data_IF_142240639595
#
_entry.id   IF_142240639595
#
_cell.length_a   1.000
_cell.length_b   1.000
_cell.length_c   1.000
_cell.angle_alpha   90.00
_cell.angle_beta   90.00
_cell.angle_gamma   90.00
#
_symmetry.space_group_name_H-M   'P 1'
#
loop_
_entity.id
_entity.type
_entity.pdbx_description
1 polymer ?
#
# COMPACT_ATOMS: atom_id res chain seq x y z
N UNK A 1 12.98 -31.26 -50.04
CA UNK A 1 11.88 -32.38 -50.55
C UNK A 1 12.10 -33.80 -50.22
N UNK A 2 11.17 -34.20 -49.71
CA UNK A 2 10.86 -36.01 -49.17
C UNK A 2 11.42 -36.12 -48.03
N UNK A 3 10.81 -35.89 -46.91
CA UNK A 3 9.45 -37.21 -45.86
C UNK A 3 10.16 -38.67 -45.63
N UNK A 4 9.88 -38.75 -44.67
CA UNK A 4 10.01 -39.87 -44.53
C UNK A 4 9.13 -39.71 -42.69
N UNK A 5 7.76 -40.78 -43.25
CA UNK A 5 6.98 -40.77 -41.46
C UNK A 5 7.33 -41.73 -41.05
N UNK A 6 7.53 -42.20 -39.61
CA UNK A 6 7.01 -43.69 -39.03
C UNK A 6 6.45 -43.49 -37.88
N UNK A 7 5.33 -43.82 -38.03
CA UNK A 7 4.30 -43.95 -36.36
C UNK A 7 5.00 -44.89 -35.59
N UNK A 8 4.47 -44.93 -33.99
CA UNK A 8 4.63 -46.15 -33.33
C UNK A 8 3.01 -46.59 -32.26
N UNK A 9 2.60 -47.58 -32.64
CA UNK A 9 1.55 -47.99 -32.23
C UNK A 9 1.08 -48.25 -30.76
N UNK A 10 0.00 -47.65 -30.05
CA UNK A 10 -0.46 -48.24 -28.70
C UNK A 10 -0.85 -49.65 -28.98
N UNK A 11 -0.41 -50.42 -27.71
CA UNK A 11 -1.01 -51.50 -27.14
C UNK A 11 -1.62 -51.80 -25.56
N UNK A 12 -2.53 -52.44 -25.43
CA UNK A 12 -3.13 -52.34 -23.95
C UNK A 12 -4.00 -53.67 -24.34
N UNK A 13 -3.17 -54.54 -23.20
CA UNK A 13 -4.37 -55.61 -22.30
C UNK A 13 -3.52 -56.11 -21.32
N UNK A 14 -4.41 -55.87 -19.92
CA UNK A 14 -5.05 -56.71 -19.33
C UNK A 14 -5.15 -57.83 -18.69
N UNK A 15 -5.86 -57.64 -17.58
CA UNK A 15 -6.26 -58.43 -16.36
C UNK A 15 -5.22 -59.87 -15.94
N UNK A 16 -5.38 -59.86 -14.40
CA UNK A 16 -6.11 -61.34 -13.81
C UNK A 16 -5.90 -60.87 -12.52
N UNK A 17 -7.29 -61.37 -11.60
CA UNK A 17 -7.71 -61.62 -9.93
C UNK A 17 -7.66 -62.89 -10.25
N UNK A 18 -7.45 -63.65 -8.93
CA UNK A 18 -8.46 -65.01 -8.11
C UNK A 18 -7.95 -64.24 -7.00
N UNK A 19 -9.01 -64.75 -5.77
CA UNK A 19 -9.85 -65.75 -5.48
C UNK A 19 -11.08 -64.99 -5.16
N UNK A 20 -11.89 -65.92 -4.95
CA UNK A 20 -13.68 -65.41 -4.39
C UNK A 20 -14.02 -66.68 -4.21
N UNK A 21 -14.98 -66.40 -2.66
CA UNK A 21 -16.12 -67.09 -2.28
C UNK A 21 -17.44 -66.50 -1.32
N UNK A 22 -18.33 -65.86 -2.45
CA UNK A 22 -19.52 -66.91 -1.81
C UNK A 22 -20.30 -66.29 -0.36
N UNK A 23 -21.54 -66.40 -0.53
CA UNK A 23 -22.49 -65.82 -1.33
C UNK A 23 -24.25 -65.77 0.01
N UNK A 24 -25.26 -64.90 -0.31
CA UNK A 24 -26.27 -64.80 -0.11
C UNK A 24 -26.90 -64.53 1.12
N UNK A 25 -27.92 -63.60 1.55
CA UNK A 25 -29.16 -63.65 0.90
C UNK A 25 -30.15 -62.29 1.56
N UNK A 26 -30.38 -61.38 1.05
CA UNK A 26 -32.08 -60.75 0.86
C UNK A 26 -32.33 -59.86 1.67
N UNK A 27 -32.62 -58.87 2.04
CA UNK A 27 -33.59 -57.73 2.72
C UNK A 27 -34.60 -57.86 3.60
N UNK A 28 -34.49 -56.71 4.78
CA UNK A 28 -35.81 -55.96 4.55
C UNK A 28 -35.37 -54.30 4.78
N UNK A 29 -36.67 -53.49 4.20
CA UNK A 29 -36.23 -52.19 4.28
C UNK A 29 -36.84 -51.83 6.33
N UNK A 30 -36.12 -50.67 6.09
CA UNK A 30 -36.50 -49.39 6.88
C UNK A 30 -36.23 -48.00 6.61
N UNK A 31 -36.19 -47.44 6.01
CA UNK A 31 -36.49 -45.66 6.83
C UNK A 31 -35.43 -45.15 7.35
N UNK A 32 -34.74 -43.81 6.68
CA UNK A 32 -34.65 -42.81 7.09
C UNK A 32 -33.69 -42.03 8.14
N UNK A 33 -32.28 -42.36 8.35
CA UNK A 33 -32.45 -40.30 8.58
C UNK A 33 -30.90 -39.88 7.96
N UNK A 34 -30.67 -38.92 7.33
CA UNK A 34 -29.85 -37.91 6.26
C UNK A 34 -28.77 -37.82 8.19
N UNK A 35 -27.46 -37.88 8.00
CA UNK A 35 -26.52 -36.61 8.37
C UNK A 35 -25.86 -36.55 7.16
N UNK A 36 -25.62 -35.73 6.23
CA UNK A 36 -24.47 -35.06 5.51
C UNK A 36 -23.42 -34.65 6.81
N UNK A 37 -22.60 -35.08 6.77
CA UNK A 37 -21.32 -34.44 7.37
C UNK A 37 -20.73 -33.34 6.39
N UNK A 38 -21.19 -32.07 6.35
CA UNK A 38 -20.39 -31.22 5.90
C UNK A 38 -19.02 -30.77 6.54
N UNK A 39 -18.36 -31.05 5.69
CA UNK A 39 -16.75 -30.57 6.63
C UNK A 39 -16.91 -28.95 6.35
N UNK A 40 -16.87 -28.56 8.07
CA UNK A 40 -16.46 -26.62 7.85
C UNK A 40 -15.22 -26.28 7.66
N UNK A 41 -15.60 -25.71 6.38
CA UNK A 41 -14.24 -24.86 6.29
C UNK A 41 -14.29 -23.65 7.04
N UNK A 42 -13.24 -24.06 7.94
CA UNK A 42 -12.24 -23.41 8.89
C UNK A 42 -11.90 -21.97 8.31
N UNK A 43 -13.34 -21.16 8.58
CA UNK A 43 -12.73 -19.57 8.29
C UNK A 43 -11.26 -19.31 9.35
N UNK A 44 -10.51 -18.80 8.49
CA UNK A 44 -9.05 -18.01 8.80
C UNK A 44 -9.70 -17.05 8.97
N UNK A 45 -10.46 -16.34 9.49
CA UNK A 45 -10.35 -15.05 10.08
C UNK A 45 -9.04 -14.36 10.73
N UNK A 46 -8.51 -14.05 9.55
CA UNK A 46 -7.54 -13.27 10.10
C UNK A 46 -8.11 -11.60 10.55
N UNK A 47 -7.97 -11.85 11.54
CA UNK A 47 -8.74 -10.46 12.15
C UNK A 47 -7.81 -9.26 12.06
N UNK A 48 -7.12 -8.52 11.19
CA UNK A 48 -6.19 -7.41 10.96
C UNK A 48 -7.07 -6.57 11.61
N UNK A 49 -6.31 -6.25 12.78
CA UNK A 49 -6.53 -5.56 13.30
C UNK A 49 -6.04 -3.81 12.60
N UNK A 50 -7.25 -2.83 12.29
CA UNK A 50 -7.70 -1.95 11.99
C UNK A 50 -6.45 -0.87 12.48
N UNK A 51 -5.57 -0.41 11.55
CA UNK A 51 -4.84 0.32 12.02
C UNK A 51 -5.22 1.84 12.86
N UNK A 52 -4.75 1.82 13.56
CA UNK A 52 -5.33 3.52 14.27
C UNK A 52 -4.20 4.61 14.24
N UNK A 53 -4.67 5.48 13.54
CA UNK A 53 -4.10 6.56 13.25
C UNK A 53 -3.51 7.42 14.76
N UNK A 54 -2.71 7.76 15.23
CA UNK A 54 -2.19 8.13 16.45
C UNK A 54 -2.47 9.78 16.71
N UNK A 55 -2.67 10.63 15.15
CA UNK A 55 -3.47 11.80 15.09
C UNK A 55 -3.81 11.76 13.63
N UNK A 56 -5.23 12.53 13.60
CA UNK A 56 -5.04 12.72 11.93
C UNK A 56 -3.99 13.23 11.19
N UNK A 57 -4.58 12.56 9.81
CA UNK A 57 -3.49 13.68 8.43
C UNK A 57 -4.67 13.77 7.29
N UNK A 58 -4.55 14.63 6.57
CA UNK A 58 -4.86 14.85 5.36
C UNK A 58 -4.14 15.29 4.69
N UNK A 59 -4.48 14.89 2.86
CA UNK A 59 -3.82 15.81 1.81
C UNK A 59 -4.61 16.65 1.78
N UNK A 60 -3.82 18.06 0.35
CA UNK A 60 -4.81 18.79 -0.21
C UNK A 60 -5.51 18.27 -1.71
N UNK A 61 -6.82 17.68 -1.21
CA UNK A 61 -7.69 17.48 -2.15
C UNK A 61 -8.69 17.29 -1.88
N UNK A 62 -9.70 16.74 -2.38
CA UNK A 62 -11.60 16.79 -2.65
C UNK A 62 -11.48 15.64 -1.82
N UNK A 63 -12.79 15.71 -0.85
CA UNK A 63 -13.31 15.10 0.24
C UNK A 63 -14.47 14.39 0.31
N UNK A 64 -15.33 13.48 -0.39
CA UNK A 64 -16.34 13.58 -0.24
C UNK A 64 -17.35 13.35 0.89
N UNK A 65 -18.68 13.71 1.38
CA UNK A 65 -19.46 14.06 2.52
C UNK A 65 -20.38 12.93 2.41
N UNK A 66 -19.86 11.78 2.71
CA UNK A 66 -20.92 10.52 3.06
C UNK A 66 -21.64 10.63 4.50
N UNK A 67 -22.86 10.63 4.89
CA UNK A 67 -23.49 10.15 6.18
C UNK A 67 -23.48 11.58 6.50
N UNK A 68 -23.01 12.66 6.14
CA UNK A 68 -23.07 14.34 6.67
C UNK A 68 -21.93 14.10 7.57
N UNK A 69 -21.05 13.27 6.92
CA UNK A 69 -19.05 13.18 7.99
C UNK A 69 -18.49 13.58 6.42
N UNK A 70 -17.10 14.42 6.63
CA UNK A 70 -16.57 14.47 6.05
C UNK A 70 -14.92 15.05 6.79
N UNK A 71 -14.11 14.47 6.65
CA UNK A 71 -12.88 14.46 7.73
C UNK A 71 -12.61 15.82 7.57
N UNK A 72 -12.21 16.66 6.28
CA UNK A 72 -12.33 18.19 6.39
C UNK A 72 -12.93 18.84 7.37
N UNK A 73 -14.24 18.49 8.17
CA UNK A 73 -14.94 18.96 8.66
C UNK A 73 -13.81 19.56 10.30
N UNK A 74 -12.31 18.55 10.03
CA UNK A 74 -11.42 18.71 11.65
C UNK A 74 -10.77 20.02 11.22
N UNK A 75 -10.97 19.73 10.56
CA UNK A 75 -9.52 20.99 9.91
C UNK A 75 -9.35 22.31 9.94
N UNK A 76 -8.64 22.56 10.98
CA UNK A 76 -8.74 23.89 11.96
C UNK A 76 -6.82 24.67 11.51
N UNK A 77 -7.14 25.84 12.32
CA UNK A 77 -5.24 26.60 12.01
C UNK A 77 -4.75 26.41 13.22
N UNK A 78 -4.81 24.88 13.77
CA UNK A 78 -3.67 24.08 14.87
C UNK A 78 -3.43 23.61 14.16
N UNK A 79 -3.48 22.80 12.73
CA UNK A 79 -2.60 21.93 11.77
C UNK A 79 -1.72 22.50 11.61
N UNK A 80 -1.06 21.72 11.72
CA UNK A 80 0.55 21.83 10.46
C UNK A 80 0.44 21.15 9.50
N UNK A 81 1.15 22.13 8.72
CA UNK A 81 1.40 21.59 6.60
C UNK A 81 2.87 21.43 6.74
N UNK A 82 3.25 20.13 6.23
CA UNK A 82 4.75 19.96 5.68
C UNK A 82 4.47 21.03 4.20
N UNK A 83 4.91 21.27 3.48
CA UNK A 83 5.34 21.99 2.55
C UNK A 83 6.37 22.09 1.76
N UNK A 84 6.57 21.91 0.66
CA UNK A 84 7.48 22.38 -0.45
C UNK A 84 7.49 24.10 -0.96
N UNK A 85 8.56 24.45 -0.81
CA UNK A 85 9.32 26.09 -1.20
C UNK A 85 10.43 25.90 -1.79
N UNK A 86 10.80 25.85 -2.77
CA UNK A 86 11.88 26.39 -3.73
C UNK A 86 13.04 24.77 -3.46
N UNK A 87 12.02 24.12 -3.61
CA UNK A 87 12.79 22.19 -3.55
C UNK A 87 13.15 21.86 -1.84
N UNK A 88 12.30 22.97 -1.28
CA UNK A 88 12.93 22.77 0.43
C UNK A 88 11.40 22.94 0.99
N UNK A 89 11.65 21.19 2.35
CA UNK A 89 10.91 21.30 3.40
C UNK A 89 10.32 22.07 4.74
N UNK A 90 9.21 22.55 4.84
CA UNK A 90 9.04 23.29 6.11
C UNK A 90 8.21 22.60 6.87
N UNK A 91 7.71 23.21 7.74
CA UNK A 91 6.72 22.90 8.88
C UNK A 91 6.52 24.42 9.45
N UNK A 92 4.77 24.27 9.17
CA UNK A 92 4.43 26.08 9.21
C UNK A 92 2.20 25.33 9.68
N UNK A 93 1.88 26.47 10.11
CA UNK A 93 0.93 26.59 10.98
C UNK A 93 -0.10 26.32 9.38
N UNK A 94 -1.08 25.85 9.10
CA UNK A 94 -2.20 25.74 8.22
C UNK A 94 -2.82 26.86 7.47
N UNK A 95 -2.67 26.99 6.45
CA UNK A 95 -2.97 28.17 5.65
C UNK A 95 -3.96 27.57 4.15
N UNK A 96 -5.39 27.47 4.54
CA UNK A 96 -6.19 27.15 3.23
C UNK A 96 -7.22 27.42 3.30
N UNK A 97 -8.20 27.29 2.22
CA UNK A 97 -9.63 27.82 1.92
C UNK A 97 -9.98 26.42 1.62
N UNK A 98 -11.39 26.13 1.83
CA UNK A 98 -12.14 25.05 2.24
C UNK A 98 -13.21 25.72 0.75
N UNK A 99 -13.45 24.88 0.30
CA UNK A 99 -14.12 25.25 -0.93
C UNK A 99 -15.30 23.88 -1.09
N UNK A 100 -16.92 24.35 -1.28
CA UNK A 100 -17.83 23.29 -1.35
C UNK A 100 -17.58 22.80 -2.93
N UNK A 101 -18.02 21.88 -3.18
CA UNK A 101 -18.39 21.56 -4.67
C UNK A 101 -19.17 19.93 -4.73
N UNK A 102 -19.10 19.61 -5.90
CA UNK A 102 -20.24 18.33 -5.74
C UNK A 102 -19.62 17.71 -7.50
N UNK A 103 -19.45 16.03 -6.94
CA UNK A 103 -19.09 15.46 -7.97
C UNK A 103 -20.24 14.92 -8.77
N UNK A 104 -20.38 15.06 -9.70
CA UNK A 104 -21.22 14.56 -11.04
C UNK A 104 -21.08 13.13 -11.35
N UNK A 105 -19.60 12.65 -10.88
CA UNK A 105 -19.39 10.85 -11.15
C UNK A 105 -20.26 10.18 -10.09
N UNK A 106 -19.50 11.03 -8.55
CA UNK A 106 -20.44 9.92 -7.61
C UNK A 106 -21.64 10.24 -6.94
N UNK A 107 -22.28 11.64 -7.40
CA UNK A 107 -23.68 11.98 -7.12
C UNK A 107 -22.94 12.62 -5.46
N UNK A 108 -21.93 12.78 -5.04
CA UNK A 108 -21.65 13.22 -3.83
C UNK A 108 -21.44 14.92 -3.72
N UNK A 109 -21.38 15.01 -2.09
CA UNK A 109 -21.16 16.56 -1.75
C UNK A 109 -19.63 16.80 -1.11
N UNK A 110 -19.11 17.36 -2.11
CA UNK A 110 -17.56 17.19 -2.00
C UNK A 110 -16.99 18.18 -0.89
N UNK A 111 -16.33 18.51 -0.07
CA UNK A 111 -15.44 19.45 0.30
C UNK A 111 -13.75 19.21 -0.32
N UNK A 112 -13.34 20.75 -0.86
CA UNK A 112 -11.91 21.22 -1.55
C UNK A 112 -10.93 21.61 -0.34
N UNK A 113 -9.88 20.71 -0.23
CA UNK A 113 -9.57 21.51 0.65
C UNK A 113 -7.84 22.70 -0.69
N UNK A 114 -7.54 23.75 -0.59
CA UNK A 114 -6.90 24.51 -1.69
C UNK A 114 -5.87 25.41 -0.43
N UNK A 115 -4.69 24.83 -0.38
CA UNK A 115 -3.55 24.90 0.24
C UNK A 115 -3.00 26.65 -0.40
N UNK A 116 -2.60 27.27 0.62
CA UNK A 116 -1.95 28.33 -0.38
C UNK A 116 -0.19 27.94 -0.64
N UNK A 117 0.22 27.04 -0.31
CA UNK A 117 1.47 27.07 -0.58
C UNK A 117 1.34 25.40 -1.22
N UNK A 118 2.72 24.88 -2.00
CA UNK A 118 2.63 22.87 -2.00
C UNK A 118 2.95 22.60 -0.96
N UNK A 119 1.37 22.08 -0.34
CA UNK A 119 1.50 21.44 0.57
C UNK A 119 1.65 19.89 0.28
N UNK A 120 2.66 19.06 0.92
CA UNK A 120 2.59 17.40 0.93
C UNK A 120 1.73 17.20 1.94
N UNK A 121 1.22 17.34 3.09
CA UNK A 121 0.76 16.44 4.25
C UNK A 121 0.56 17.99 5.23
N UNK A 122 -1.28 17.26 5.56
CA UNK A 122 -1.77 18.44 6.80
C UNK A 122 -2.16 16.98 8.19
N UNK A 123 -1.13 17.82 9.27
CA UNK A 123 -1.26 16.79 10.36
C UNK A 123 -1.97 17.70 11.77
N UNK A 124 -2.83 16.66 12.38
CA UNK A 124 -3.46 16.97 13.52
C UNK A 124 -2.64 16.95 14.53
N UNK A 125 -1.25 17.39 14.67
CA UNK A 125 0.03 17.19 15.27
C UNK A 125 0.71 19.07 15.70
N UNK A 126 -0.30 19.46 16.26
CA UNK A 126 0.32 20.66 17.00
C UNK A 126 1.38 21.34 17.45
N UNK A 127 1.96 20.65 18.17
CA UNK A 127 3.54 20.48 18.64
C UNK A 127 4.53 20.14 17.92
N UNK A 128 4.34 20.30 17.14
CA UNK A 128 5.22 20.02 15.73
C UNK A 128 6.33 21.47 15.61
N UNK A 129 7.42 21.46 15.46
CA UNK A 129 8.23 22.99 15.50
C UNK A 129 8.04 23.02 14.32
N UNK A 130 7.67 25.02 14.29
CA UNK A 130 7.64 24.92 12.86
C UNK A 130 9.00 25.65 12.26
N UNK A 131 9.10 25.63 10.83
CA UNK A 131 10.20 26.02 10.25
C UNK A 131 10.76 25.25 9.28
N UNK A 132 12.32 25.41 8.57
CA UNK A 132 12.73 24.52 7.77
C UNK A 132 13.40 22.54 8.31
N UNK A 133 12.60 22.21 7.68
CA UNK A 133 12.50 20.57 7.79
C UNK A 133 14.23 20.25 7.05
N UNK A 134 14.60 19.18 7.71
CA UNK A 134 16.09 19.09 7.44
C UNK A 134 15.38 17.94 6.72
N UNK A 135 15.70 17.39 4.97
CA UNK A 135 15.21 16.83 4.27
C UNK A 135 16.59 15.83 3.41
N UNK A 136 16.21 14.79 2.30
CA UNK A 136 17.43 14.41 1.45
C UNK A 136 16.26 14.79 0.39
N UNK A 137 16.57 15.34 -0.58
CA UNK A 137 16.79 14.76 -2.02
C UNK A 137 16.21 13.60 -2.81
N UNK A 138 15.11 13.43 -3.11
CA UNK A 138 14.52 12.20 -3.25
C UNK A 138 14.56 12.50 -5.42
N UNK A 139 15.64 11.74 -6.00
CA UNK A 139 16.17 11.60 -7.22
C UNK A 139 15.16 10.96 -8.00
N UNK A 140 14.82 9.65 -7.22
CA UNK A 140 14.39 8.67 -7.55
C UNK A 140 12.97 7.86 -6.57
N UNK A 141 11.92 7.68 -6.72
CA UNK A 141 10.68 7.95 -5.86
C UNK A 141 10.16 6.34 -5.89
N UNK A 142 10.15 5.73 -6.30
CA UNK A 142 9.69 4.52 -6.83
C UNK A 142 10.99 3.27 -6.45
N UNK A 143 10.91 2.29 -5.96
CA UNK A 143 11.82 1.39 -5.28
C UNK A 143 11.29 0.30 -5.88
N UNK A 144 11.45 -0.37 -6.94
CA UNK A 144 10.79 -1.63 -7.78
C UNK A 144 11.54 -2.66 -7.15
N UNK A 145 10.81 -4.16 -7.31
CA UNK A 145 11.46 -5.46 -6.86
C UNK A 145 12.83 -5.46 -7.05
N UNK A 146 13.86 -6.14 -6.33
CA UNK A 146 15.22 -5.76 -6.03
C UNK A 146 16.26 -4.33 -6.03
N UNK A 147 15.75 -3.38 -6.50
CA UNK A 147 16.20 -2.18 -6.25
C UNK A 147 16.53 -1.67 -5.00
N UNK A 148 16.79 -0.67 -4.72
CA UNK A 148 17.87 -0.19 -3.32
C UNK A 148 17.91 1.55 -3.21
N UNK A 149 17.63 1.72 -2.54
CA UNK A 149 17.53 3.34 -2.66
C UNK A 149 18.35 3.32 -1.23
N UNK A 150 19.96 4.58 -1.05
CA UNK A 150 20.52 4.47 0.26
C UNK A 150 20.94 5.97 -0.01
N UNK A 151 20.65 6.45 1.52
CA UNK A 151 21.06 7.84 1.58
C UNK A 151 21.81 8.16 3.03
N UNK A 152 22.21 8.82 3.19
CA UNK A 152 23.03 9.36 4.56
C UNK A 152 22.16 10.68 5.03
N UNK A 153 22.08 10.59 6.05
CA UNK A 153 21.60 11.32 7.34
C UNK A 153 22.09 11.84 8.53
N UNK A 154 22.31 12.60 8.57
CA UNK A 154 23.65 13.01 9.97
C UNK A 154 24.75 12.04 9.81
N UNK A 155 25.06 11.14 10.68
CA UNK A 155 25.62 10.40 10.93
C UNK A 155 25.13 8.75 10.67
N UNK A 156 23.75 8.51 9.95
CA UNK A 156 23.41 7.47 9.87
C UNK A 156 22.83 7.13 8.44
N UNK A 157 23.24 5.83 8.02
CA UNK A 157 22.86 5.49 6.86
C UNK A 157 21.85 4.79 6.71
N UNK A 158 20.91 5.18 5.63
CA UNK A 158 19.37 4.46 5.59
C UNK A 158 19.23 4.11 4.22
N UNK A 159 19.07 2.31 4.22
CA UNK A 159 18.77 1.76 3.15
C UNK A 159 17.07 1.06 3.13
N UNK A 160 16.57 1.73 2.09
CA UNK A 160 15.17 1.14 1.47
C UNK A 160 15.19 0.18 0.53
N UNK A 161 14.53 -1.08 0.45
CA UNK A 161 14.95 -2.32 -0.27
C UNK A 161 13.76 -2.71 -0.99
N UNK A 162 13.03 -2.78 -2.37
CA UNK A 162 12.01 -3.45 -2.76
C UNK A 162 11.96 -4.65 -3.01
N UNK A 163 11.13 -5.58 -2.48
CA UNK A 163 10.90 -6.90 -3.05
C UNK A 163 9.25 -7.36 -3.65
N UNK A 164 9.13 -8.25 -4.32
CA UNK A 164 7.67 -8.26 -4.97
C UNK A 164 8.16 -9.26 -6.37
N UNK A 165 7.23 -9.96 -6.81
CA UNK A 165 6.74 -10.47 -7.74
C UNK A 165 6.52 -9.50 -9.21
N UNK A 166 7.38 -9.31 -9.98
CA UNK A 166 7.40 -8.85 -11.08
C UNK A 166 6.33 -9.49 -12.20
N UNK A 167 5.52 -8.81 -12.59
CA UNK A 167 4.54 -9.96 -13.73
C UNK A 167 4.87 -9.29 -15.47
N UNK A 168 4.95 -8.24 -15.26
CA UNK A 168 5.13 -7.67 -16.60
C UNK A 168 5.97 -6.64 -16.14
N UNK A 169 6.45 -6.07 -17.55
CA UNK A 169 7.23 -4.55 -17.80
C UNK A 169 7.38 -4.31 -18.83
N UNK A 170 6.78 -2.70 -18.89
CA UNK A 170 6.42 -2.21 -20.11
C UNK A 170 7.25 -0.74 -20.09
N UNK A 171 7.07 -0.01 -21.55
CA UNK A 171 7.87 0.79 -21.71
C UNK A 171 6.49 1.98 -21.89
N UNK A 172 6.12 3.14 -20.88
CA UNK A 172 4.82 3.97 -20.99
C UNK A 172 5.26 5.10 -21.00
N UNK A 173 5.29 6.32 -22.37
CA UNK A 173 5.24 7.21 -22.62
C UNK A 173 4.41 8.12 -21.64
N UNK A 174 5.46 9.17 -20.62
CA UNK A 174 4.67 10.08 -19.71
C UNK A 174 4.32 11.42 -20.65
N UNK A 175 3.59 12.62 -19.67
CA UNK A 175 2.52 13.56 -20.62
C UNK A 175 3.79 14.34 -20.77
N UNK A 176 5.28 14.81 -20.73
CA UNK A 176 6.23 14.86 -20.95
C UNK A 176 7.11 14.29 -21.92
N UNK A 177 6.42 13.75 -22.83
CA UNK A 177 6.98 12.34 -23.63
C UNK A 177 8.54 11.56 -23.08
N UNK A 178 8.60 11.37 -21.65
CA UNK A 178 9.54 10.74 -21.39
C UNK A 178 9.22 9.27 -21.90
N UNK A 179 10.36 8.35 -21.70
CA UNK A 179 9.95 6.98 -21.68
C UNK A 179 10.10 6.82 -20.45
N UNK A 180 9.33 5.55 -19.82
CA UNK A 180 9.37 5.17 -18.27
C UNK A 180 8.86 3.81 -18.55
N UNK A 181 9.37 3.31 -17.47
CA UNK A 181 9.29 1.63 -17.13
C UNK A 181 8.53 1.24 -16.24
N UNK A 182 7.57 0.98 -16.53
CA UNK A 182 6.56 0.43 -15.18
C UNK A 182 6.60 -0.55 -15.40
N UNK A 183 6.00 -1.56 -13.96
CA UNK A 183 5.95 -2.76 -13.50
C UNK A 183 5.31 -2.81 -12.96
N UNK A 184 4.42 -4.37 -13.49
CA UNK A 184 3.09 -4.71 -13.13
C UNK A 184 3.65 -5.91 -11.38
N UNK A 185 3.47 -5.29 -10.29
CA UNK A 185 4.27 -5.86 -9.39
C UNK A 185 2.77 -6.88 -8.30
N UNK A 186 2.99 -7.49 -7.99
CA UNK A 186 2.36 -8.35 -6.57
C UNK A 186 2.91 -8.62 -5.34
N UNK A 187 2.59 -8.95 -3.98
CA UNK A 187 3.23 -9.13 -3.05
C UNK A 187 4.44 -8.32 -2.68
N UNK A 188 4.08 -7.10 -3.13
CA UNK A 188 5.39 -6.24 -2.50
C UNK A 188 5.46 -5.73 -1.23
N UNK A 189 6.94 -5.86 -0.69
CA UNK A 189 7.33 -5.17 0.07
C UNK A 189 8.39 -4.70 0.08
N UNK A 190 8.32 -3.39 0.81
CA UNK A 190 9.47 -2.31 1.55
C UNK A 190 10.25 -2.88 2.86
N UNK A 191 11.12 -3.10 3.07
CA UNK A 191 12.32 -2.69 3.87
C UNK A 191 13.08 -1.60 4.37
N UNK A 192 13.64 -1.83 4.91
CA UNK A 192 14.27 -0.33 5.37
C UNK A 192 15.31 -0.86 6.75
N UNK A 193 16.38 -0.37 6.20
CA UNK A 193 18.01 -0.71 6.96
C UNK A 193 18.36 0.43 7.65
N UNK A 194 18.46 0.98 8.80
CA UNK A 194 19.53 2.24 9.99
C UNK A 194 20.43 1.75 10.68
N UNK A 195 21.40 2.34 10.01
CA UNK A 195 23.06 2.16 10.19
C UNK A 195 23.69 0.62 10.01
N UNK A 196 23.68 -0.15 11.28
CA UNK A 196 24.15 -1.24 11.42
C UNK A 196 22.84 -2.76 12.10
N UNK A 197 21.40 -1.77 12.03
CA UNK A 197 20.07 -2.37 12.50
C UNK A 197 20.24 -3.56 11.42
N UNK A 198 19.12 -4.72 12.28
CA UNK A 198 18.68 -5.55 11.17
C UNK A 198 17.67 -4.83 10.25
N UNK A 199 18.19 -5.37 9.00
CA UNK A 199 16.43 -5.00 7.77
C UNK A 199 15.29 -5.05 8.67
N UNK A 200 14.20 -4.35 8.81
CA UNK A 200 12.84 -4.08 9.07
C UNK A 200 11.79 -4.01 7.82
N UNK A 201 10.64 -4.86 7.41
CA UNK A 201 9.91 -4.70 6.86
C UNK A 201 9.21 -3.74 7.14
N UNK A 202 8.84 -2.50 6.25
CA UNK A 202 8.14 -0.78 6.59
C UNK A 202 6.83 -1.16 6.10
N UNK A 203 6.12 -1.71 5.01
CA UNK A 203 4.98 -1.70 4.60
C UNK A 203 5.10 -3.09 3.62
N UNK A 204 4.03 -3.14 3.41
CA UNK A 204 3.71 -4.40 2.16
C UNK A 204 2.08 -4.07 1.61
N UNK A 205 2.72 -4.66 0.61
CA UNK A 205 0.88 -4.42 -0.89
C UNK A 205 1.10 -5.58 -1.34
N UNK A 206 -0.24 -6.30 -1.26
CA UNK A 206 -0.54 -7.65 -1.99
C UNK A 206 -0.80 -7.39 -3.71
N UNK A 207 -1.21 -6.16 -3.94
CA UNK A 207 -1.52 -5.83 -5.29
C UNK A 207 -1.48 -4.58 -5.59
N UNK A 208 -1.17 -3.81 -6.97
CA UNK A 208 -1.69 -2.73 -7.37
C UNK A 208 -2.43 -2.90 -8.81
N UNK A 209 -3.19 -1.75 -8.96
CA UNK A 209 -3.95 -1.15 -9.61
C UNK A 209 -3.74 -0.45 -10.54
N UNK A 210 -2.86 -0.27 -11.60
CA UNK A 210 -2.35 1.16 -12.44
C UNK A 210 -1.62 2.20 -11.37
N UNK A 211 -1.00 1.42 -9.93
CA UNK A 211 -0.19 2.12 -9.12
C UNK A 211 0.98 1.72 -8.93
N UNK A 212 1.89 2.50 -7.77
CA UNK A 212 3.11 1.96 -7.61
C UNK A 212 3.42 2.27 -5.88
N UNK A 213 4.08 2.10 -5.14
CA UNK A 213 4.56 2.91 -3.77
C UNK A 213 5.38 3.80 -4.80
N UNK A 214 5.45 5.24 -3.60
CA UNK A 214 5.94 6.09 -4.12
C UNK A 214 7.07 6.51 -2.66
N UNK A 215 8.16 7.14 -2.65
CA UNK A 215 9.10 7.94 -1.31
C UNK A 215 8.45 9.37 -1.78
N UNK A 216 7.49 10.11 -1.05
CA UNK A 216 7.02 11.28 -1.15
C UNK A 216 7.95 12.69 -0.24
N UNK A 217 8.36 11.74 0.79
CA UNK A 217 9.27 12.65 1.55
C UNK A 217 10.15 11.95 2.24
N UNK A 218 11.29 12.20 2.94
CA UNK A 218 12.18 11.53 3.83
C UNK A 218 13.57 12.65 4.47
N UNK A 219 12.51 12.79 5.94
CA UNK A 219 13.49 13.99 6.92
C UNK A 219 12.94 14.17 8.51
N UNK A 220 13.57 14.83 8.69
CA UNK A 220 13.45 14.83 10.24
C UNK A 220 12.52 15.50 10.39
N UNK A 221 10.71 15.66 10.77
CA UNK A 221 9.48 15.84 10.70
C UNK A 221 9.60 16.64 12.35
N UNK A 222 9.78 15.80 13.27
CA UNK A 222 9.21 15.91 14.50
C UNK A 222 10.74 16.31 15.02
N UNK A 223 11.85 16.39 14.40
CA UNK A 223 13.13 17.42 15.07
C UNK A 223 14.01 16.08 15.79
N UNK A 224 13.81 15.20 16.14
CA UNK A 224 14.34 13.82 16.63
C UNK A 224 16.11 13.59 16.35
N UNK A 225 16.43 14.49 15.24
CA UNK A 225 17.29 14.34 14.68
C UNK A 225 17.40 12.72 13.25
N UNK A 226 16.55 11.97 13.09
CA UNK A 226 16.23 10.80 12.12
C UNK A 226 15.55 10.97 11.33
N UNK A 227 15.71 10.63 9.92
CA UNK A 227 14.58 10.37 8.96
C UNK A 227 13.47 9.76 9.16
N UNK A 228 12.34 10.54 9.10
CA UNK A 228 10.84 9.98 9.43
C UNK A 228 10.49 10.08 7.89
N UNK A 229 9.16 9.75 6.77
CA UNK A 229 8.81 9.02 5.83
C UNK A 229 7.29 9.10 5.20
N UNK A 230 7.24 9.96 4.17
CA UNK A 230 5.80 9.59 3.76
C UNK A 230 5.78 9.04 2.52
N UNK A 231 5.06 8.49 2.23
CA UNK A 231 4.94 7.12 1.54
C UNK A 231 3.62 7.37 0.61
N UNK A 232 3.92 7.30 -0.81
CA UNK A 232 2.11 7.34 -1.20
C UNK A 232 2.23 5.66 -1.78
N UNK A 233 1.12 5.51 -1.25
CA UNK A 233 0.65 3.67 -1.34
C UNK A 233 -0.54 3.55 -1.88
N UNK A 234 -0.89 3.95 -2.91
CA UNK A 234 -2.46 3.91 -3.77
C UNK A 234 -2.51 2.27 -4.00
N UNK A 235 -3.41 1.97 -4.36
CA UNK A 235 -3.99 0.30 -4.19
C UNK A 235 -4.56 0.25 -5.71
N UNK A 236 -5.08 1.52 -5.77
CA UNK A 236 -5.34 1.04 -7.53
C UNK A 236 -5.76 3.21 -7.65
N UNK A 237 -5.96 2.77 -9.06
CA UNK A 237 -5.79 4.58 -9.82
C UNK A 237 -6.77 5.53 -9.25
N UNK A 238 -7.97 5.35 -8.32
CA UNK A 238 -9.03 5.67 -8.20
C UNK A 238 -8.84 6.05 -6.33
N UNK A 239 -7.68 5.92 -5.87
CA UNK A 239 -7.42 6.41 -4.50
C UNK A 239 -6.06 7.01 -4.58
N UNK A 240 -6.16 8.03 -3.62
CA UNK A 240 -4.96 8.39 -3.17
C UNK A 240 -4.74 8.16 -1.45
N UNK A 241 -4.15 7.54 -1.36
CA UNK A 241 -3.30 6.67 -0.02
C UNK A 241 -2.01 7.42 0.34
N UNK A 242 -1.72 7.58 1.78
CA UNK A 242 -0.75 8.93 2.14
C UNK A 242 -0.25 7.91 3.52
N UNK A 243 0.61 7.63 3.76
CA UNK A 243 1.49 6.67 4.80
C UNK A 243 2.53 7.67 5.50
N UNK A 244 2.15 8.04 7.05
CA UNK A 244 3.72 8.95 7.60
C UNK A 244 4.31 8.09 8.76
N UNK A 245 5.20 8.09 8.90
CA UNK A 245 6.30 7.40 9.64
C UNK A 245 7.13 8.04 10.20
N UNK A 246 7.34 7.92 11.35
CA UNK A 246 7.88 8.94 12.70
C UNK A 246 9.04 7.78 12.98
N UNK A 247 10.43 8.52 13.19
CA UNK A 247 11.28 7.87 13.74
C UNK A 247 11.38 8.17 15.21
N UNK A 248 10.95 8.86 15.46
CA UNK A 248 10.40 9.60 17.42
C UNK A 248 9.60 8.48 17.79
N UNK A 249 8.94 8.15 16.76
CA UNK A 249 7.39 7.02 17.65
C UNK A 249 7.93 4.99 17.22
N UNK A 250 9.16 5.36 17.14
CA UNK A 250 9.83 4.04 16.50
C UNK A 250 9.51 2.90 17.82
N UNK A 251 9.08 1.76 18.18
CA UNK A 251 8.64 1.43 19.12
C UNK A 251 9.19 -0.23 18.90
N UNK A 252 9.67 -1.54 19.93
CA UNK A 252 10.10 -2.71 19.39
C UNK A 252 11.23 -2.53 18.73
N UNK A 253 12.38 -2.29 18.70
CA UNK A 253 13.94 -2.41 17.84
C UNK A 253 13.49 -2.05 16.28
N UNK A 254 12.13 -1.39 15.80
CA UNK A 254 12.63 -0.71 14.69
C UNK A 254 12.73 0.59 14.69
N UNK A 255 13.02 1.35 13.12
CA UNK A 255 13.73 2.41 13.48
C UNK A 255 13.11 3.67 13.01
N UNK A 256 11.92 3.31 12.82
CA UNK A 256 10.15 3.77 12.16
C UNK A 256 9.04 3.35 12.72
N UNK A 257 8.09 3.98 13.47
CA UNK A 257 6.20 3.55 13.27
C UNK A 257 5.48 3.77 12.18
N UNK A 258 4.45 3.81 11.71
CA UNK A 258 3.35 4.24 11.22
C UNK A 258 2.89 4.65 11.93
N UNK A 259 2.81 5.76 12.08
CA UNK A 259 1.72 7.14 13.08
C UNK A 259 0.45 7.25 12.47
N UNK A 260 0.29 7.45 11.00
CA UNK A 260 -1.16 7.87 10.73
C UNK A 260 -1.17 7.01 9.22
N UNK A 261 -2.08 7.09 8.32
CA UNK A 261 -2.62 7.15 7.26
C UNK A 261 -3.57 7.74 7.09
N UNK A 262 -4.18 8.29 5.91
CA UNK A 262 -5.14 8.42 4.74
C UNK A 262 -5.57 7.38 3.59
N UNK A 263 -6.56 7.52 3.26
CA UNK A 263 -6.74 7.09 2.16
C UNK A 263 -8.05 7.45 1.39
N UNK A 264 -8.08 7.98 0.55
CA UNK A 264 -9.15 8.90 -0.54
C UNK A 264 -9.73 8.30 -0.91
N UNK A 265 -10.93 7.44 -1.58
CA UNK A 265 -11.40 7.02 -2.49
C UNK A 265 -12.25 8.19 -3.09
N UNK A 266 -11.88 8.32 -5.04
CA UNK A 266 -12.70 8.91 -5.74
C UNK A 266 -13.00 8.67 -7.03
N UNK A 267 -13.11 6.85 -7.16
CA UNK A 267 -13.40 6.50 -8.16
C UNK A 267 -15.99 6.79 -8.47
N UNK A 268 -15.63 6.14 -9.56
CA UNK A 268 -16.98 6.25 -9.90
C UNK A 268 -17.72 5.15 -9.96
#
# INVERSE_FOLDING_TARGET
MKKSVFGFLLISILFSCKDAKEAKSVKNNVIAKDSVITTDESKITTSEEEFKNEFNILIPQNYRTYDNQNPVTALNNKWIELYQENDEYFLGKSNFKIEKGYSECSGDSLLSILPKKKVLLLMDYPELKTGKVKSIKIEEDKIWPKEKLSFTFGNLNYTLRGEGKVLSEEQVSTDDDKIEIFKKVEDYKLYLTVGNNPEKLLLTEMSFNDTFVELLFAGDIDGDGKLDFVFGANRNYEEERVILFLSSKAENGDSVKKVSEIAVQFDC
#
